data_IF_330581574730
#
_entry.id   IF_330581574730
#
_cell.length_a   1.000
_cell.length_b   1.000
_cell.length_c   1.000
_cell.angle_alpha   90.00
_cell.angle_beta   90.00
_cell.angle_gamma   90.00
#
_symmetry.space_group_name_H-M   'P 1'
#
loop_
_entity.id
_entity.type
_entity.pdbx_description
1 polymer ?
#
# COMPACT_ATOMS: atom_id res chain seq x y z
N UNK A 1 -13.85 -11.61 7.16
CA UNK A 1 -12.49 -12.07 7.34
C UNK A 1 -11.98 -10.56 6.68
N UNK A 2 -10.73 -10.35 7.21
CA UNK A 2 -10.24 -9.03 6.76
C UNK A 2 -9.93 -8.78 5.42
N UNK A 3 -10.05 -7.04 5.04
CA UNK A 3 -9.84 -7.24 3.93
C UNK A 3 -8.88 -5.67 4.17
N UNK A 4 -7.11 -5.91 3.67
CA UNK A 4 -6.61 -5.15 3.50
C UNK A 4 -5.65 -4.32 2.45
N UNK A 5 -5.34 -2.88 2.99
CA UNK A 5 -4.73 -1.99 2.11
C UNK A 5 -2.85 -2.14 2.68
N UNK A 6 -2.18 -2.42 1.72
CA UNK A 6 -0.72 -1.68 1.64
C UNK A 6 -0.63 -0.89 0.91
N UNK A 7 -0.26 0.11 1.95
CA UNK A 7 0.47 1.52 0.92
C UNK A 7 2.02 1.54 0.79
N UNK A 8 2.50 1.32 -0.14
CA UNK A 8 4.45 1.95 0.00
C UNK A 8 4.59 3.11 -0.43
N UNK A 9 5.31 3.48 0.46
CA UNK A 9 5.83 5.37 -0.26
C UNK A 9 7.13 5.62 0.23
N UNK A 10 7.68 6.44 -0.62
CA UNK A 10 8.92 6.32 -1.14
C UNK A 10 9.67 7.22 0.36
N UNK A 11 9.44 6.62 1.71
CA UNK A 11 10.54 6.74 2.40
C UNK A 11 11.34 5.66 2.65
N UNK A 12 12.39 5.87 3.04
CA UNK A 12 13.50 5.02 3.50
C UNK A 12 12.86 3.71 4.21
N UNK A 13 13.15 2.60 4.14
CA UNK A 13 12.56 1.18 4.39
C UNK A 13 11.93 0.39 4.13
N UNK A 14 12.21 0.13 2.51
CA UNK A 14 11.64 -1.16 1.61
C UNK A 14 11.85 -2.38 2.43
N UNK A 15 12.56 -2.54 3.29
CA UNK A 15 13.05 -3.99 3.76
C UNK A 15 11.11 -4.15 4.52
N UNK A 16 11.36 -3.28 5.31
CA UNK A 16 9.75 -3.19 6.32
C UNK A 16 8.28 -3.91 5.43
N UNK A 17 8.64 -2.91 4.06
CA UNK A 17 7.32 -3.63 3.25
C UNK A 17 7.62 -5.11 2.79
N UNK A 18 8.32 -5.30 2.74
CA UNK A 18 8.59 -6.56 1.90
C UNK A 18 8.98 -7.67 2.69
N UNK A 19 9.18 -7.33 4.18
CA UNK A 19 8.66 -7.98 5.04
C UNK A 19 7.15 -8.64 5.97
N UNK A 20 6.68 -7.61 5.65
CA UNK A 20 5.29 -7.66 5.78
C UNK A 20 4.46 -8.59 4.90
N UNK A 21 4.94 -7.93 3.49
CA UNK A 21 4.16 -8.86 2.58
C UNK A 21 4.56 -10.32 2.33
N UNK A 22 6.14 -10.70 2.42
CA UNK A 22 6.14 -11.84 2.99
C UNK A 22 5.37 -12.58 4.03
N UNK A 23 5.56 -12.24 5.14
CA UNK A 23 4.86 -12.71 5.84
C UNK A 23 2.94 -12.99 5.82
N UNK A 24 2.62 -12.06 5.12
CA UNK A 24 0.83 -12.14 4.40
C UNK A 24 0.59 -13.08 3.60
N UNK A 25 1.56 -13.64 2.75
CA UNK A 25 1.77 -14.94 1.65
C UNK A 25 1.51 -16.29 2.45
N UNK A 26 1.80 -16.98 3.39
CA UNK A 26 1.86 -18.14 4.17
C UNK A 26 -0.04 -17.77 4.96
N UNK A 27 -0.54 -16.84 4.99
CA UNK A 27 -1.45 -16.13 6.12
C UNK A 27 -3.03 -16.09 5.24
N UNK A 28 -2.83 -16.41 4.24
CA UNK A 28 -3.82 -16.42 2.61
C UNK A 28 -5.14 -16.87 3.25
N UNK A 29 -5.08 -17.80 4.22
CA UNK A 29 -6.80 -18.12 4.56
C UNK A 29 -7.01 -17.04 5.94
N UNK A 30 -6.34 -16.30 5.94
CA UNK A 30 -6.90 -15.60 6.93
C UNK A 30 -7.31 -14.29 6.83
N UNK A 31 -7.05 -14.03 5.81
CA UNK A 31 -7.59 -12.39 5.24
C UNK A 31 -8.54 -12.64 3.98
N UNK A 32 -9.50 -11.98 3.80
CA UNK A 32 -10.37 -12.16 2.41
C UNK A 32 -9.32 -11.71 1.08
N UNK A 33 -8.67 -10.57 1.00
CA UNK A 33 -7.95 -9.68 0.08
C UNK A 33 -6.98 -8.97 0.45
N UNK A 34 -5.94 -8.86 -0.14
CA UNK A 34 -4.75 -7.47 0.01
C UNK A 34 -4.49 -7.18 -1.50
N UNK A 35 -4.86 -5.87 -1.14
CA UNK A 35 -4.65 -4.64 -2.25
C UNK A 35 -2.91 -3.84 -2.14
N UNK A 36 -2.49 -3.81 -3.18
CA UNK A 36 -1.09 -2.80 -2.84
C UNK A 36 -1.37 -2.11 -3.55
N UNK A 37 -0.96 -0.80 -2.85
CA UNK A 37 -0.53 0.62 -4.07
C UNK A 37 1.22 0.84 -3.83
N UNK A 38 1.76 0.96 -4.36
CA UNK A 38 3.26 1.86 -4.69
C UNK A 38 3.52 2.96 -5.63
N UNK A 39 3.21 4.15 -4.61
CA UNK A 39 4.00 5.10 -5.21
C UNK A 39 4.88 4.88 -6.35
N UNK A 40 5.38 5.88 -7.39
CA UNK A 40 6.92 6.28 -7.90
C UNK A 40 7.87 5.93 -7.32
N UNK A 41 8.03 6.78 -6.18
CA UNK A 41 9.40 6.99 -5.34
C UNK A 41 9.30 5.85 -4.69
N UNK A 42 8.25 4.92 -4.32
CA UNK A 42 8.34 3.71 -3.53
C UNK A 42 8.81 2.81 -4.46
N UNK A 43 8.51 2.88 -5.73
CA UNK A 43 9.23 1.63 -6.64
C UNK A 43 10.67 1.68 -6.53
N UNK A 44 11.07 2.74 -6.92
CA UNK A 44 12.61 3.70 -6.80
C UNK A 44 13.43 3.27 -5.69
N UNK A 45 12.60 3.74 -4.59
CA UNK A 45 13.50 3.11 -3.36
C UNK A 45 13.67 1.47 -3.34
N UNK A 46 12.52 0.88 -2.99
CA UNK A 46 12.49 -0.10 -3.22
C UNK A 46 13.74 -1.28 -4.12
N UNK A 47 14.09 -0.40 -5.16
CA UNK A 47 14.75 -0.84 -6.41
C UNK A 47 16.51 -0.64 -5.80
N UNK A 48 16.28 0.45 -5.34
CA UNK A 48 17.59 1.09 -4.57
C UNK A 48 17.86 0.38 -3.55
N UNK A 49 17.34 0.24 -2.24
CA UNK A 49 17.54 -0.55 -1.36
C UNK A 49 17.76 -1.98 -1.01
N UNK A 50 16.43 -2.54 -1.98
CA UNK A 50 16.79 -3.88 -1.90
C UNK A 50 17.58 -4.81 -3.39
N UNK A 51 17.86 -3.83 -4.48
CA UNK A 51 18.98 -3.84 -5.53
C UNK A 51 17.57 -5.14 -6.24
N UNK A 52 16.50 -5.14 -6.00
CA UNK A 52 15.58 -5.78 -7.11
C UNK A 52 14.29 -5.50 -7.40
N UNK A 53 13.64 -5.38 -8.45
CA UNK A 53 11.94 -5.36 -8.67
C UNK A 53 11.07 -6.07 -8.34
N UNK A 54 11.30 -6.94 -7.49
CA UNK A 54 10.58 -8.18 -6.58
C UNK A 54 9.13 -7.83 -6.40
N UNK A 55 9.21 -6.15 -6.01
CA UNK A 55 7.73 -5.91 -5.49
C UNK A 55 6.25 -6.45 -6.61
N UNK A 56 6.35 -6.48 -7.55
CA UNK A 56 5.55 -7.08 -8.21
C UNK A 56 5.19 -8.30 -7.86
N UNK A 57 5.87 -9.19 -7.87
CA UNK A 57 5.71 -10.84 -8.10
C UNK A 57 5.04 -10.96 -6.55
N UNK A 58 4.20 -10.72 -5.74
CA UNK A 58 3.38 -11.10 -4.79
C UNK A 58 2.32 -11.23 -5.48
N UNK A 59 1.30 -12.26 -5.01
CA UNK A 59 0.50 -12.71 -5.29
C UNK A 59 -0.79 -12.06 -4.34
N UNK A 60 -0.87 -10.57 -5.02
CA UNK A 60 -1.34 -9.45 -4.47
C UNK A 60 -2.40 -8.56 -5.54
N UNK A 61 -3.30 -8.20 -5.35
CA UNK A 61 -3.73 -7.29 -6.58
C UNK A 61 -3.19 -5.74 -6.46
N UNK A 62 -2.19 -5.51 -7.05
CA UNK A 62 -1.63 -4.18 -7.64
C UNK A 62 -2.40 -2.77 -7.87
N UNK A 63 -2.66 -2.05 -7.84
CA UNK A 63 -3.09 -0.96 -8.03
C UNK A 63 -2.41 0.29 -8.16
N UNK A 64 -3.04 1.13 -9.66
CA UNK A 64 -1.89 2.56 -9.94
C UNK A 64 -2.09 3.34 -8.91
N UNK A 65 -0.90 4.45 -8.63
CA UNK A 65 -1.94 5.27 -7.58
C UNK A 65 -2.61 6.30 -7.85
N UNK A 66 -3.41 6.46 -9.34
CA UNK A 66 -4.43 7.51 -9.68
C UNK A 66 -5.71 6.47 -10.02
N UNK A 67 -5.43 5.36 -9.71
CA UNK A 67 -6.74 4.26 -10.04
C UNK A 67 -7.66 4.53 -8.94
N UNK A 68 -8.82 5.60 -9.40
CA UNK A 68 -9.95 6.21 -8.22
C UNK A 68 -11.00 4.86 -9.08
N UNK A 69 -11.08 4.21 -9.57
CA UNK A 69 -11.97 2.82 -9.71
C UNK A 69 -11.72 1.66 -8.98
N UNK A 70 -10.24 1.71 -8.00
CA UNK A 70 -10.23 0.82 -7.30
C UNK A 70 -10.88 0.56 -6.05
N UNK A 71 -11.42 -0.43 -5.31
CA UNK A 71 -12.32 -0.79 -4.72
C UNK A 71 -12.64 -0.15 -3.40
N UNK A 72 -11.02 0.24 -2.89
CA UNK A 72 -10.78 0.93 -1.61
C UNK A 72 -10.93 2.55 -1.83
N UNK A 73 -10.85 2.73 -3.05
CA UNK A 73 -11.56 3.97 -3.05
C UNK A 73 -12.84 4.81 -2.60
N UNK A 74 -13.46 4.21 -2.26
CA UNK A 74 -14.60 4.29 -1.99
C UNK A 74 -14.53 3.31 -0.10
N UNK A 75 -15.47 3.30 0.49
CA UNK A 75 -15.84 3.21 1.89
C UNK A 75 -16.50 2.54 2.01
N UNK A 76 -17.22 2.00 0.81
CA UNK A 76 -18.27 1.12 0.63
C UNK A 76 -18.02 -0.63 -0.18
N UNK A 77 -17.04 -0.66 -0.36
CA UNK A 77 -15.65 -2.10 -0.52
C UNK A 77 -15.70 -2.44 1.12
N UNK A 78 -15.73 -1.66 2.06
CA UNK A 78 -15.31 -2.12 3.49
C UNK A 78 -14.00 -3.00 3.84
N UNK A 79 -12.80 -2.35 3.40
CA UNK A 79 -11.74 -2.37 3.37
C UNK A 79 -11.47 -2.05 4.92
N UNK A 80 -10.74 -2.94 5.55
CA UNK A 80 -11.05 -2.69 7.32
C UNK A 80 -9.42 -2.35 7.88
N UNK A 81 -8.48 -2.70 6.83
CA UNK A 81 -7.06 -2.29 7.78
C UNK A 81 -6.09 -2.05 6.67
N UNK A 82 -5.50 -1.10 7.18
CA UNK A 82 -4.68 -0.11 6.37
C UNK A 82 -3.64 0.15 7.01
N UNK A 83 -1.87 -0.82 6.26
CA UNK A 83 -0.55 -0.05 6.20
C UNK A 83 0.00 0.70 5.63
N UNK A 84 0.15 1.87 6.03
CA UNK A 84 1.64 2.93 5.11
C UNK A 84 3.07 2.38 5.66
N UNK A 85 3.52 1.53 4.79
CA UNK A 85 4.69 1.32 5.16
C UNK A 85 6.10 0.82 4.17
N UNK A 86 7.41 1.58 4.46
CA UNK A 86 7.33 3.03 5.41
C UNK A 86 6.46 4.44 4.52
N UNK A 87 6.06 5.24 5.66
CA UNK A 87 5.70 6.19 5.61
C UNK A 87 6.24 7.82 4.97
N UNK A 88 6.13 8.03 4.28
CA UNK A 88 6.59 9.64 3.94
C UNK A 88 6.35 10.79 4.89
N UNK A 89 6.76 11.89 5.20
CA UNK A 89 5.88 12.71 6.56
C UNK A 89 5.04 13.37 5.77
N UNK A 90 5.77 13.18 3.85
CA UNK A 90 4.84 14.21 3.21
C UNK A 90 3.17 13.65 3.35
N UNK A 91 3.20 12.04 3.18
CA UNK A 91 2.06 11.07 3.33
C UNK A 91 1.15 11.26 4.76
N UNK A 92 1.95 11.50 5.37
CA UNK A 92 1.61 11.66 6.92
C UNK A 92 0.75 12.79 7.28
N UNK A 93 1.50 13.64 6.15
CA UNK A 93 1.00 14.77 6.03
C UNK A 93 -0.32 15.42 5.60
N UNK A 94 -0.20 14.46 4.43
CA UNK A 94 -1.72 15.03 3.56
C UNK A 94 -2.82 14.22 4.47
N UNK A 95 -2.61 12.82 5.02
CA UNK A 95 -3.23 12.19 5.47
C UNK A 95 -4.01 12.88 6.93
N UNK A 96 -3.20 13.55 7.66
CA UNK A 96 -3.58 14.20 8.57
C UNK A 96 -4.35 15.29 8.35
N UNK A 97 -4.07 15.90 7.30
CA UNK A 97 -4.88 17.32 6.65
C UNK A 97 -6.15 17.03 6.12
N UNK A 98 -6.40 15.91 5.79
CA UNK A 98 -7.66 15.08 4.95
C UNK A 98 -7.47 15.48 3.57
N UNK A 99 -6.21 15.40 2.55
CA UNK A 99 -5.66 15.59 1.76
C UNK A 99 -6.27 14.56 1.03
N UNK A 100 -6.73 14.23 -0.22
CA UNK A 100 -6.88 13.13 -0.90
C UNK A 100 -6.91 12.97 -2.61
N UNK A 101 -5.98 13.05 -2.99
CA UNK A 101 -5.73 13.83 -4.27
C UNK A 101 -4.87 12.46 -4.97
N UNK A 102 -3.88 11.61 -4.45
CA UNK A 102 -4.11 10.26 -4.66
C UNK A 102 -4.80 8.53 -4.49
N UNK A 103 -4.42 7.56 -5.03
CA UNK A 103 -5.10 6.75 -4.21
C UNK A 103 -4.54 6.43 -2.88
N UNK A 104 -3.93 6.61 -2.23
CA UNK A 104 -2.91 6.29 -1.06
C UNK A 104 -3.96 7.19 0.13
N UNK A 105 -3.73 8.48 -0.01
CA UNK A 105 -4.61 9.27 0.50
C UNK A 105 -6.32 9.00 0.55
N UNK A 106 -6.68 8.90 -0.69
CA UNK A 106 -8.48 8.15 -0.95
C UNK A 106 -8.46 7.31 0.04
N UNK A 107 -7.56 6.36 0.41
CA UNK A 107 -7.81 4.90 1.12
C UNK A 107 -7.87 5.34 2.07
N UNK A 108 -7.23 5.79 2.48
CA UNK A 108 -6.76 6.48 4.45
C UNK A 108 -7.87 7.14 4.66
N UNK A 109 -8.68 8.54 3.46
CA UNK A 109 -9.91 9.41 3.74
C UNK A 109 -10.92 8.30 3.92
N UNK A 110 -11.43 7.11 3.41
CA UNK A 110 -12.37 6.34 3.41
C UNK A 110 -12.25 5.52 4.15
#
# INVERSE_FOLDING_TARGET
MNKIIIAITGASGAIYAKCLMDALVPLNNQYESVGVVMSDNAKMVWETELDNKDYNKYPFTFYQKNDFNAPFASGSAQYNIMFVVPCSMGTLGRIASGISDDLITRAADV
#
